data_IF_959903641426
#
_entry.id   IF_959903641426
#
_cell.length_a   1.000
_cell.length_b   1.000
_cell.length_c   1.000
_cell.angle_alpha   90.00
_cell.angle_beta   90.00
_cell.angle_gamma   90.00
#
_symmetry.space_group_name_H-M   'P 1'
#
loop_
_entity.id
_entity.type
_entity.pdbx_description
1 polymer ?
#
# COMPACT_ATOMS: atom_id res chain seq x y z
N UNK A 1 -17.21 30.99 17.97
CA UNK A 1 -16.50 30.11 19.24
C UNK A 1 -16.70 28.70 18.87
N UNK A 2 -15.32 28.19 18.22
CA UNK A 2 -15.07 26.99 17.90
C UNK A 2 -15.53 26.23 19.33
N UNK A 3 -15.96 25.49 19.39
CA UNK A 3 -16.15 24.50 20.33
C UNK A 3 -14.77 23.81 20.94
N UNK A 4 -14.45 24.18 21.94
CA UNK A 4 -12.81 24.00 22.85
C UNK A 4 -13.19 22.41 23.41
N UNK A 5 -14.22 22.47 23.65
CA UNK A 5 -14.24 20.84 24.81
C UNK A 5 -14.94 19.40 24.00
N UNK A 6 -14.55 19.66 23.08
CA UNK A 6 -14.57 18.27 22.28
C UNK A 6 -13.56 17.36 21.67
N UNK A 7 -13.34 16.23 22.42
CA UNK A 7 -12.13 15.14 21.64
C UNK A 7 -12.50 14.99 20.35
N UNK A 8 -11.78 15.24 19.61
CA UNK A 8 -11.36 14.94 18.25
C UNK A 8 -11.23 13.22 17.85
N UNK A 9 -11.89 12.71 17.02
CA UNK A 9 -12.34 11.25 17.05
C UNK A 9 -11.23 11.03 15.03
N UNK A 10 -10.85 10.25 15.67
CA UNK A 10 -10.07 9.39 14.43
C UNK A 10 -11.16 7.73 14.44
N UNK A 11 -11.09 7.48 13.25
CA UNK A 11 -11.74 6.24 12.58
C UNK A 11 -10.89 5.53 11.58
N UNK A 12 -10.00 4.69 12.05
CA UNK A 12 -9.53 3.50 11.03
C UNK A 12 -10.62 2.54 10.50
N UNK A 13 -10.76 3.12 9.18
CA UNK A 13 -12.19 2.61 8.59
C UNK A 13 -12.18 1.13 8.11
N UNK A 14 -10.38 0.47 8.19
CA UNK A 14 -10.54 -0.83 7.67
C UNK A 14 -8.90 -1.50 8.48
N UNK A 15 -8.27 -2.24 8.85
CA UNK A 15 -7.17 -2.74 8.62
C UNK A 15 -7.14 -4.35 8.74
N UNK A 16 -6.33 -5.01 8.27
CA UNK A 16 -5.85 -6.23 8.11
C UNK A 16 -4.84 -7.13 8.93
N UNK A 17 -4.31 -5.87 10.10
CA UNK A 17 -3.03 -6.18 11.15
C UNK A 17 -3.63 -6.87 12.10
N UNK A 18 -2.96 -7.62 12.92
CA UNK A 18 -3.60 -8.49 13.87
C UNK A 18 -4.20 -7.49 15.13
N UNK A 19 -3.58 -5.70 15.27
CA UNK A 19 -4.37 -5.54 16.30
C UNK A 19 -4.35 -3.61 15.52
N UNK A 20 -4.33 -2.23 16.63
CA UNK A 20 -4.08 -1.61 16.56
C UNK A 20 -3.35 -0.78 17.54
N UNK A 21 -2.44 -1.43 18.04
CA UNK A 21 -2.42 -1.14 18.83
C UNK A 21 -1.12 0.15 18.59
N UNK A 22 -0.53 0.35 17.65
CA UNK A 22 0.59 1.21 17.79
C UNK A 22 -0.19 2.89 17.04
N UNK A 23 -1.39 2.56 16.38
CA UNK A 23 -1.99 3.75 16.30
C UNK A 23 -2.84 4.12 17.03
N UNK A 24 -2.98 3.44 17.81
CA UNK A 24 -3.79 3.60 19.42
C UNK A 24 -2.75 4.52 20.26
N UNK A 25 -1.78 3.86 20.55
CA UNK A 25 -0.98 4.47 21.80
C UNK A 25 -0.62 5.82 20.96
N UNK A 26 -0.46 6.22 19.64
CA UNK A 26 0.46 7.88 18.84
C UNK A 26 -1.02 8.20 19.34
N UNK A 27 -2.22 8.04 18.89
CA UNK A 27 -3.48 8.82 18.70
C UNK A 27 -3.94 9.03 19.77
N UNK A 28 -4.20 8.33 21.11
CA UNK A 28 -4.72 8.48 22.24
C UNK A 28 -3.43 9.78 22.91
N UNK A 29 -2.47 9.21 23.09
CA UNK A 29 -1.16 10.27 23.66
C UNK A 29 -1.61 11.88 23.36
N UNK A 30 -1.78 12.07 22.06
CA UNK A 30 -2.04 13.22 21.74
C UNK A 30 -3.76 13.61 22.11
N UNK A 31 -4.58 13.07 23.06
CA UNK A 31 -5.86 13.65 23.02
C UNK A 31 -6.90 13.25 22.91
N UNK A 32 -6.70 12.17 21.56
CA UNK A 32 -7.89 11.98 20.19
C UNK A 32 -8.50 10.74 20.79
N UNK A 33 -9.05 10.83 20.60
CA UNK A 33 -10.41 9.55 20.15
C UNK A 33 -10.18 8.88 19.32
N UNK A 34 -9.70 7.30 19.17
CA UNK A 34 -9.85 6.01 18.29
C UNK A 34 -10.84 5.58 18.35
N UNK A 35 -11.75 4.82 17.12
CA UNK A 35 -12.46 4.11 16.44
C UNK A 35 -12.14 2.93 15.81
N UNK A 36 -12.27 1.68 15.60
CA UNK A 36 -12.35 0.92 14.89
C UNK A 36 -13.60 0.19 14.10
N UNK A 37 -12.82 0.02 12.58
CA UNK A 37 -14.22 -0.23 12.16
C UNK A 37 -13.80 -1.77 11.39
N UNK A 38 -15.25 -2.21 10.32
CA UNK A 38 -13.93 -3.17 9.49
C UNK A 38 -14.81 -2.84 8.17
N UNK A 39 -15.12 -1.39 7.36
CA UNK A 39 -15.45 -1.00 6.32
C UNK A 39 -15.12 -1.93 5.24
N UNK A 40 -16.87 -2.18 4.47
CA UNK A 40 -16.54 -3.14 3.29
C UNK A 40 -17.18 -2.30 2.05
N UNK A 41 -17.42 -1.27 2.49
CA UNK A 41 -18.63 -0.36 1.45
C UNK A 41 -18.40 1.05 1.83
N UNK A 42 -19.00 1.69 0.98
CA UNK A 42 -19.17 3.41 1.37
C UNK A 42 -20.03 3.47 2.41
N UNK A 43 -21.21 2.82 2.23
CA UNK A 43 -22.46 2.68 3.79
C UNK A 43 -21.69 2.87 4.59
N UNK A 44 -20.76 1.47 4.91
CA UNK A 44 -20.01 1.22 6.15
C UNK A 44 -19.42 2.58 6.82
N UNK A 45 -18.76 3.26 5.75
CA UNK A 45 -17.45 4.09 5.47
C UNK A 45 -18.57 5.28 6.34
N UNK A 46 -19.36 5.64 5.74
CA UNK A 46 -20.75 6.86 5.97
C UNK A 46 -21.17 6.38 7.52
N UNK A 47 -21.23 5.41 7.76
CA UNK A 47 -21.66 5.12 9.34
C UNK A 47 -20.88 4.71 10.07
N UNK A 48 -19.83 4.02 10.04
CA UNK A 48 -18.48 4.76 10.80
C UNK A 48 -17.72 6.19 11.02
N UNK A 49 -17.73 7.05 10.18
CA UNK A 49 -17.06 7.71 9.91
C UNK A 49 -17.53 9.22 9.86
N UNK A 50 -19.04 9.23 9.72
CA UNK A 50 -19.67 10.59 9.23
C UNK A 50 -19.36 11.93 10.04
N UNK A 51 -19.12 11.41 11.55
CA UNK A 51 -18.93 12.63 11.78
C UNK A 51 -17.35 12.65 12.77
N UNK A 52 -16.02 11.88 12.06
CA UNK A 52 -14.83 11.59 12.16
C UNK A 52 -14.27 13.04 12.24
N UNK A 53 -13.02 13.36 12.91
CA UNK A 53 -12.54 14.61 12.38
C UNK A 53 -11.49 13.72 11.43
N UNK A 54 -10.91 12.22 11.21
CA UNK A 54 -10.16 12.03 10.41
C UNK A 54 -10.41 10.72 10.26
N UNK A 55 -9.80 10.45 8.88
CA UNK A 55 -10.08 8.24 8.07
C UNK A 55 -8.49 8.11 8.25
N UNK A 56 -8.34 6.75 9.04
CA UNK A 56 -7.42 5.83 8.08
C UNK A 56 -7.81 4.59 7.70
N UNK A 57 -7.32 4.74 6.02
CA UNK A 57 -7.92 3.49 5.43
C UNK A 57 -6.71 2.91 4.79
N UNK A 58 -7.11 1.41 4.73
CA UNK A 58 -6.08 0.47 4.34
C UNK A 58 -6.62 -0.15 2.86
N UNK A 59 -8.09 -0.75 2.71
CA UNK A 59 -8.56 -1.28 1.79
C UNK A 59 -9.81 -0.49 1.44
N UNK A 60 -10.32 0.06 2.74
CA UNK A 60 -11.87 0.75 2.13
C UNK A 60 -12.05 1.68 1.52
N UNK A 61 -13.17 1.52 0.69
CA UNK A 61 -13.12 2.81 -0.37
C UNK A 61 -13.89 3.79 0.25
N UNK A 62 -13.04 4.86 -0.18
CA UNK A 62 -14.03 6.28 0.61
C UNK A 62 -13.93 7.10 -0.98
N UNK A 63 -15.16 6.99 -1.13
CA UNK A 63 -15.30 7.67 -2.63
C UNK A 63 -15.73 9.23 -2.72
N UNK A 64 -16.28 9.93 -3.16
CA UNK A 64 -16.93 10.42 -3.60
C UNK A 64 -18.16 11.06 -2.71
N UNK A 65 -18.63 9.68 -2.34
CA UNK A 65 -20.64 9.74 -1.93
C UNK A 65 -19.94 9.17 -0.55
N UNK A 66 -19.17 8.83 0.00
CA UNK A 66 -18.54 8.60 1.16
C UNK A 66 -17.65 9.92 1.73
N UNK A 67 -17.24 10.55 1.10
CA UNK A 67 -16.52 12.11 1.59
C UNK A 67 -17.54 13.66 1.60
N UNK A 68 -18.69 13.73 1.03
CA UNK A 68 -19.91 14.48 0.15
C UNK A 68 -20.34 14.28 1.88
N UNK A 69 -20.64 12.77 2.38
CA UNK A 69 -21.32 12.88 3.52
C UNK A 69 -20.64 12.92 4.72
N UNK A 70 -19.27 13.21 4.71
CA UNK A 70 -18.56 13.68 6.30
C UNK A 70 -18.53 15.27 6.40
N UNK A 71 -18.67 15.62 7.99
CA UNK A 71 -19.28 16.63 8.55
C UNK A 71 -18.03 17.29 9.01
N UNK A 72 -16.81 16.70 9.32
CA UNK A 72 -15.82 17.46 10.08
C UNK A 72 -14.54 16.74 9.95
N UNK A 73 -14.71 16.30 9.04
CA UNK A 73 -13.25 15.44 8.33
C UNK A 73 -12.23 16.29 7.91
N UNK A 74 -11.25 16.40 8.23
CA UNK A 74 -10.31 17.26 8.54
C UNK A 74 -9.08 16.49 7.66
N UNK A 75 -8.77 15.44 7.55
CA UNK A 75 -7.60 14.78 6.81
C UNK A 75 -8.27 12.93 6.73
N UNK A 76 -7.64 12.43 5.50
CA UNK A 76 -8.15 10.82 5.13
C UNK A 76 -6.51 10.75 5.33
N UNK A 77 -5.42 9.65 6.27
CA UNK A 77 -5.14 9.40 5.68
C UNK A 77 -4.75 7.58 5.60
N UNK A 78 -3.99 7.47 4.14
CA UNK A 78 -3.94 6.13 3.68
C UNK A 78 -2.89 5.42 4.31
N UNK A 79 -3.27 3.59 4.73
CA UNK A 79 -2.20 3.11 4.86
C UNK A 79 -1.14 2.31 3.77
N UNK A 80 -0.39 3.26 3.34
CA UNK A 80 0.47 3.09 2.02
C UNK A 80 0.45 4.48 1.01
N UNK A 81 1.20 3.58 -0.02
CA UNK A 81 1.88 4.86 -1.05
C UNK A 81 0.49 4.95 -2.01
N UNK A 82 -0.36 4.21 -2.53
CA UNK A 82 -1.47 3.87 -3.75
C UNK A 82 -2.41 5.26 -3.08
N UNK A 83 -2.94 5.41 -3.81
CA UNK A 83 -4.66 6.39 -3.50
C UNK A 83 -5.58 5.99 -3.73
N UNK A 84 -5.67 5.19 -4.61
CA UNK A 84 -6.86 4.56 -5.51
C UNK A 84 -8.39 4.51 -4.78
N UNK A 85 -8.01 3.87 -3.90
CA UNK A 85 -8.85 3.84 -2.71
C UNK A 85 -9.66 5.13 -2.41
N UNK A 86 -9.17 6.31 -2.57
CA UNK A 86 -9.81 7.74 -2.23
C UNK A 86 -9.96 8.45 -3.41
N UNK A 87 -11.72 9.30 -3.36
CA UNK A 87 -11.50 10.22 -4.48
C UNK A 87 -10.62 10.86 -3.69
N UNK A 88 -9.15 11.57 -4.52
CA UNK A 88 -8.65 12.59 -4.26
C UNK A 88 -9.22 13.61 -4.43
N UNK A 89 -10.10 13.61 -5.63
CA UNK A 89 -10.44 15.14 -6.18
C UNK A 89 -11.49 15.64 -5.57
N UNK A 90 -12.79 14.59 -5.15
CA UNK A 90 -13.79 15.10 -4.12
C UNK A 90 -13.31 15.47 -2.46
N UNK A 91 -12.28 14.83 -1.87
CA UNK A 91 -11.52 15.27 -0.97
C UNK A 91 -10.94 16.59 -1.12
N UNK A 92 -10.38 17.26 -2.49
CA UNK A 92 -9.99 18.45 -2.65
C UNK A 92 -10.59 19.63 -2.59
N UNK A 93 -12.08 19.10 -3.08
CA UNK A 93 -13.40 19.98 -3.18
C UNK A 93 -14.18 20.25 -2.02
N UNK A 94 -14.14 19.45 -1.38
CA UNK A 94 -14.31 19.23 0.35
C UNK A 94 -13.63 19.81 1.22
N UNK A 95 -12.33 20.04 0.85
CA UNK A 95 -11.33 20.93 2.10
C UNK A 95 -10.91 19.66 2.87
N UNK A 96 -10.66 18.62 2.46
CA UNK A 96 -10.12 17.50 2.40
C UNK A 96 -9.14 17.58 2.51
N UNK A 97 -8.04 16.80 3.43
CA UNK A 97 -6.03 16.83 2.96
C UNK A 97 -6.55 15.16 3.09
N UNK A 98 -5.62 15.03 2.14
CA UNK A 98 -5.10 13.45 1.66
C UNK A 98 -3.81 13.30 1.73
N UNK A 99 -3.39 12.37 2.56
CA UNK A 99 -1.96 12.10 2.89
C UNK A 99 -2.14 10.29 2.97
N UNK A 100 -0.39 10.41 2.09
CA UNK A 100 -0.04 8.47 2.01
C UNK A 100 1.13 8.63 2.54
N UNK A 101 1.95 7.18 3.09
CA UNK A 101 3.03 6.75 3.38
C UNK A 101 4.33 6.93 2.21
N UNK A 102 5.18 8.04 2.24
CA UNK A 102 6.43 7.94 1.07
C UNK A 102 6.59 6.66 0.40
N UNK A 103 7.07 6.91 -0.73
CA UNK A 103 7.80 5.49 -1.48
C UNK A 103 8.77 4.55 -0.88
N UNK A 104 9.45 5.35 -0.44
CA UNK A 104 10.59 4.75 0.23
C UNK A 104 10.72 3.19 1.51
N UNK A 105 9.24 3.26 1.87
CA UNK A 105 8.84 2.50 3.05
C UNK A 105 8.85 1.01 3.36
N UNK A 106 8.70 0.35 1.81
CA UNK A 106 9.16 -1.30 1.26
C UNK A 106 9.51 -1.24 0.18
N UNK A 107 10.06 -0.62 -0.22
CA UNK A 107 10.60 -0.56 -1.83
C UNK A 107 11.98 -1.68 -1.75
N UNK A 108 12.51 -1.92 -0.57
CA UNK A 108 13.65 -3.10 -0.37
C UNK A 108 12.91 -4.33 -0.19
N UNK A 109 11.94 -4.42 0.65
CA UNK A 109 10.85 -5.62 0.70
C UNK A 109 10.32 -6.39 -0.62
N UNK A 110 10.10 -5.21 -1.53
CA UNK A 110 9.02 -5.52 -2.74
C UNK A 110 10.36 -5.76 -3.63
N UNK A 111 11.45 -5.59 -3.81
CA UNK A 111 12.65 -5.86 -4.31
C UNK A 111 12.84 -6.92 -3.90
N UNK A 112 13.22 -7.58 -2.70
CA UNK A 112 13.77 -8.99 -2.76
C UNK A 112 12.74 -9.76 -2.66
N UNK A 113 11.52 -9.83 -2.36
CA UNK A 113 10.65 -10.75 -2.84
C UNK A 113 10.25 -10.77 -4.63
N UNK A 114 10.41 -9.81 -5.17
CA UNK A 114 10.55 -9.67 -6.87
C UNK A 114 11.98 -10.67 -7.40
N UNK A 115 13.05 -10.49 -6.41
CA UNK A 115 14.09 -11.07 -6.03
C UNK A 115 13.73 -12.43 -5.90
N UNK A 116 13.37 -13.12 -5.28
CA UNK A 116 12.75 -14.25 -4.69
C UNK A 116 12.01 -14.96 -5.50
N UNK A 117 10.90 -14.31 -5.72
CA UNK A 117 10.24 -15.10 -7.07
C UNK A 117 11.34 -15.11 -8.14
N UNK A 118 11.58 -14.20 -9.05
CA UNK A 118 12.67 -14.96 -10.11
C UNK A 118 13.75 -15.74 -10.16
N UNK A 119 13.99 -16.32 -8.90
CA UNK A 119 15.38 -17.18 -8.50
C UNK A 119 14.17 -18.38 -8.61
N UNK A 120 13.25 -18.65 -8.39
CA UNK A 120 12.54 -19.32 -7.26
C UNK A 120 11.95 -20.08 -8.72
N UNK A 121 11.32 -19.50 -10.06
CA UNK A 121 10.84 -19.45 -11.19
C UNK A 121 12.23 -20.06 -12.44
N UNK A 122 13.41 -19.35 -12.22
CA UNK A 122 13.88 -19.67 -13.38
C UNK A 122 15.07 -20.92 -12.95
N UNK A 123 14.75 -21.20 -11.17
CA UNK A 123 15.53 -22.64 -10.64
C UNK A 123 15.08 -23.59 -10.69
N UNK A 124 13.37 -23.00 -10.89
CA UNK A 124 11.96 -23.89 -10.59
C UNK A 124 12.12 -24.55 -9.12
N UNK A 125 12.26 -23.93 -8.34
CA UNK A 125 12.64 -24.10 -6.53
C UNK A 125 11.70 -24.98 -6.46
N UNK A 126 10.02 -24.25 -6.64
CA UNK A 126 8.64 -24.82 -6.14
C UNK A 126 9.29 -26.32 -6.50
N UNK A 127 9.11 -26.74 -7.94
CA UNK A 127 8.49 -27.71 -8.52
C UNK A 127 9.45 -29.05 -8.23
N UNK A 128 10.91 -28.47 -8.08
CA UNK A 128 11.83 -29.36 -7.09
C UNK A 128 11.24 -29.97 -5.64
N UNK A 129 10.75 -28.76 -4.51
CA UNK A 129 10.34 -29.08 -3.59
C UNK A 129 9.34 -29.66 -3.73
N UNK A 130 8.14 -29.29 -4.25
CA UNK A 130 6.56 -30.58 -4.75
C UNK A 130 7.63 -32.06 -4.98
N UNK A 131 8.30 -32.13 -5.90
CA UNK A 131 8.36 -33.41 -6.53
C UNK A 131 9.52 -34.61 -5.56
N UNK A 132 10.10 -33.95 -4.73
CA UNK A 132 11.53 -34.27 -3.84
C UNK A 132 10.33 -35.01 -2.52
N UNK A 133 9.34 -33.68 -2.26
CA UNK A 133 8.26 -33.91 -1.12
C UNK A 133 7.52 -35.89 -1.28
N UNK A 134 6.96 -35.34 -2.68
CA UNK A 134 6.49 -36.47 -3.34
C UNK A 134 7.62 -37.83 -3.77
N UNK A 135 8.47 -38.18 -2.87
CA UNK A 135 9.62 -38.95 -3.50
C UNK A 135 10.28 -38.91 -4.67
N UNK A 136 10.31 -38.19 -5.43
CA UNK A 136 10.70 -38.26 -6.50
C UNK A 136 12.12 -37.40 -6.32
N UNK A 137 13.72 -38.00 -6.15
CA UNK A 137 14.86 -37.54 -6.25
C UNK A 137 15.26 -37.48 -7.35
N UNK A 138 15.14 -36.41 -8.51
CA UNK A 138 15.43 -36.22 -10.02
C UNK A 138 15.86 -34.98 -10.34
N UNK A 139 17.37 -34.84 -11.18
CA UNK A 139 17.20 -33.08 -11.11
C UNK A 139 16.86 -32.93 -12.74
N UNK A 140 16.20 -33.71 -13.27
CA UNK A 140 15.64 -33.48 -14.77
C UNK A 140 13.80 -33.01 -14.24
N UNK A 141 13.24 -33.48 -13.13
CA UNK A 141 12.45 -32.79 -12.97
C UNK A 141 12.02 -31.17 -13.54
N UNK A 142 13.24 -30.35 -13.17
CA UNK A 142 13.68 -29.04 -12.98
C UNK A 142 13.59 -28.66 -14.96
N UNK A 143 13.92 -29.50 -15.96
CA UNK A 143 14.49 -29.50 -17.10
C UNK A 143 13.25 -28.79 -17.85
N UNK A 144 13.39 -27.32 -18.27
CA UNK A 144 14.75 -26.87 -19.00
C UNK A 144 14.83 -25.98 -17.81
N UNK A 145 16.28 -25.99 -17.15
CA UNK A 145 16.68 -24.50 -16.85
C UNK A 145 17.87 -23.69 -17.55
N UNK A 146 17.84 -22.90 -18.06
CA UNK A 146 18.95 -22.03 -18.48
C UNK A 146 19.54 -20.89 -17.00
N UNK A 147 21.04 -20.88 -17.66
CA UNK A 147 21.90 -19.71 -16.99
C UNK A 147 21.05 -18.62 -17.00
N UNK A 148 20.92 -17.88 -15.78
CA UNK A 148 20.81 -16.47 -15.61
C UNK A 148 21.72 -15.25 -15.84
N UNK A 149 23.15 -15.51 -15.41
CA UNK A 149 24.07 -14.92 -16.18
C UNK A 149 24.30 -15.07 -17.56
N UNK A 150 24.15 -13.47 -18.04
CA UNK A 150 24.05 -12.89 -19.56
C UNK A 150 22.21 -12.78 -20.13
N UNK A 151 21.31 -13.59 -19.18
CA UNK A 151 20.06 -13.44 -19.18
C UNK A 151 19.55 -11.85 -19.14
N UNK A 152 18.32 -11.74 -19.73
CA UNK A 152 17.78 -10.51 -19.70
C UNK A 152 16.76 -10.26 -18.89
N UNK A 153 16.20 -9.68 -17.86
CA UNK A 153 15.55 -9.16 -17.09
C UNK A 153 14.46 -8.20 -17.52
N UNK A 154 13.41 -8.30 -17.89
CA UNK A 154 12.21 -7.16 -18.29
C UNK A 154 11.49 -7.15 -16.82
N UNK A 155 11.82 -5.50 -16.64
CA UNK A 155 10.73 -4.70 -15.62
C UNK A 155 9.55 -4.00 -16.91
N UNK A 156 8.25 -4.35 -16.28
CA UNK A 156 7.41 -2.89 -16.44
C UNK A 156 7.33 -2.37 -15.62
N UNK A 157 7.29 -0.85 -16.02
CA UNK A 157 7.76 0.17 -15.29
C UNK A 157 9.17 0.31 -14.99
N UNK A 158 9.74 1.57 -14.51
CA UNK A 158 10.87 1.70 -13.96
C UNK A 158 10.95 2.76 -12.67
N UNK A 159 10.08 2.61 -11.90
CA UNK A 159 10.18 3.44 -10.56
C UNK A 159 10.74 3.33 -9.51
N UNK A 160 10.99 3.17 -8.32
CA UNK A 160 11.80 3.35 -6.81
C UNK A 160 12.14 1.72 -6.81
N UNK A 161 10.94 1.31 -6.86
CA UNK A 161 11.10 -0.54 -6.69
C UNK A 161 11.61 -1.20 -8.12
N UNK A 162 11.44 -0.76 -8.98
CA UNK A 162 12.14 -1.38 -10.44
C UNK A 162 13.60 -1.21 -9.99
N UNK A 163 13.96 0.04 -9.61
CA UNK A 163 14.89 0.49 -9.98
C UNK A 163 16.11 -0.30 -8.83
N UNK A 164 15.20 -0.72 -7.68
CA UNK A 164 15.83 -1.30 -6.56
C UNK A 164 16.26 -2.55 -7.32
N UNK A 165 14.91 -3.41 -7.87
CA UNK A 165 15.12 -4.97 -8.53
C UNK A 165 16.05 -4.58 -9.51
N UNK A 166 16.45 -3.94 -10.61
CA UNK A 166 17.56 -3.48 -11.32
C UNK A 166 19.42 -3.76 -10.40
N UNK A 167 18.95 -3.06 -9.22
CA UNK A 167 20.40 -3.18 -9.20
C UNK A 167 21.07 -4.51 -8.64
N UNK A 168 19.93 -4.96 -7.67
CA UNK A 168 19.91 -5.97 -6.95
C UNK A 168 20.17 -7.56 -8.29
N UNK A 169 19.22 -7.37 -9.81
CA UNK A 169 19.31 -8.03 -10.97
C UNK A 169 20.95 -8.34 -11.03
N UNK A 170 21.86 -6.73 -11.28
CA UNK A 170 23.00 -6.69 -11.51
C UNK A 170 24.06 -7.84 -11.20
N UNK A 171 23.72 -8.16 -9.85
CA UNK A 171 24.34 -8.69 -9.21
C UNK A 171 24.54 -10.46 -9.37
N UNK A 172 23.68 -10.62 -9.94
CA UNK A 172 23.17 -11.82 -11.07
C UNK A 172 23.59 -11.87 -12.23
N UNK A 173 24.51 -10.87 -12.94
CA UNK A 173 24.99 -10.91 -14.58
C UNK A 173 23.72 -10.97 -15.33
N UNK A 174 22.13 -10.64 -15.18
CA UNK A 174 21.36 -9.87 -15.10
C UNK A 174 21.27 -9.04 -16.10
N UNK A 175 20.73 -8.63 -17.88
CA UNK A 175 20.45 -7.36 -18.36
C UNK A 175 19.34 -6.92 -17.85
N UNK A 176 19.42 -5.65 -17.54
CA UNK A 176 18.01 -5.22 -17.05
C UNK A 176 17.35 -4.11 -18.48
N UNK A 177 16.10 -4.55 -19.19
CA UNK A 177 15.51 -3.79 -19.66
C UNK A 177 13.96 -3.36 -19.09
N UNK A 178 13.58 -2.04 -19.08
CA UNK A 178 12.35 -1.47 -18.44
C UNK A 178 11.36 -1.42 -20.01
N UNK A 179 10.34 -2.01 -19.95
CA UNK A 179 8.92 -2.18 -20.93
C UNK A 179 7.24 -1.70 -20.28
N UNK A 180 6.77 -1.90 -21.10
CA UNK A 180 5.15 -1.15 -20.83
C UNK A 180 4.25 -2.09 -21.96
N UNK A 181 4.03 -3.34 -21.64
CA UNK A 181 3.27 -4.03 -22.65
C UNK A 181 3.16 -5.34 -21.61
N UNK A 182 1.83 -5.95 -22.67
CA UNK A 182 0.54 -7.17 -21.94
C UNK A 182 1.50 -8.27 -21.83
N UNK A 183 1.50 -8.81 -20.28
CA UNK A 183 2.37 -9.56 -19.82
C UNK A 183 1.66 -11.24 -20.23
N UNK A 184 0.48 -11.35 -20.07
CA UNK A 184 -0.66 -12.65 -20.18
C UNK A 184 0.07 -13.54 -21.93
N UNK A 185 -0.54 -12.61 -22.72
CA UNK A 185 0.38 -13.10 -24.31
C UNK A 185 1.65 -13.26 -24.60
N UNK A 186 2.37 -12.78 -23.75
CA UNK A 186 3.65 -12.84 -23.87
C UNK A 186 4.68 -14.15 -22.53
N UNK A 187 3.55 -14.85 -21.90
CA UNK A 187 3.43 -15.99 -21.37
C UNK A 187 3.15 -16.97 -21.89
N UNK A 188 2.05 -16.59 -22.67
CA UNK A 188 1.31 -17.78 -23.40
C UNK A 188 1.69 -18.66 -24.30
N UNK A 189 2.59 -16.83 -25.09
CA UNK A 189 2.95 -17.99 -26.25
C UNK A 189 4.69 -17.70 -26.15
N UNK A 190 4.89 -17.97 -24.96
CA UNK A 190 6.44 -18.33 -24.79
C UNK A 190 7.50 -17.17 -25.22
N UNK A 191 7.25 -16.00 -25.35
CA UNK A 191 7.92 -14.69 -25.25
C UNK A 191 8.92 -14.69 -24.16
N UNK A 192 8.46 -15.23 -22.99
CA UNK A 192 8.92 -15.01 -21.98
C UNK A 192 9.11 -16.07 -21.19
N UNK A 193 10.33 -16.59 -20.33
CA UNK A 193 10.25 -18.15 -19.59
C UNK A 193 9.34 -18.26 -18.59
N UNK A 194 9.24 -17.35 -17.63
CA UNK A 194 7.86 -17.43 -16.93
C UNK A 194 7.94 -15.68 -15.90
N UNK A 195 7.07 -15.63 -14.85
CA UNK A 195 6.83 -14.43 -14.47
C UNK A 195 6.83 -15.01 -12.48
N UNK A 196 7.01 -13.76 -12.14
CA UNK A 196 6.43 -13.91 -10.79
C UNK A 196 5.31 -12.47 -10.24
N UNK A 197 4.36 -12.55 -9.84
CA UNK A 197 3.01 -11.43 -9.86
C UNK A 197 3.25 -11.47 -8.44
N UNK A 198 3.19 -10.37 -7.72
CA UNK A 198 2.25 -10.46 -6.34
C UNK A 198 1.39 -9.59 -6.31
N UNK A 199 0.73 -8.59 -7.41
CA UNK A 199 -0.61 -8.35 -7.37
C UNK A 199 -0.87 -8.65 -8.95
N UNK A 200 -2.41 -8.91 -8.89
CA UNK A 200 -3.19 -9.17 -9.94
C UNK A 200 -4.79 -8.11 -10.12
N UNK A 201 -4.95 -7.52 -11.23
CA UNK A 201 -6.39 -6.79 -11.49
C UNK A 201 -7.27 -7.74 -10.62
N UNK A 202 -7.83 -8.32 -10.32
CA UNK A 202 -8.83 -9.09 -9.24
C UNK A 202 -8.31 -9.32 -8.54
N UNK A 203 -7.86 -8.71 -7.22
CA UNK A 203 -6.89 -8.71 -6.08
C UNK A 203 -8.18 -9.50 -5.25
N UNK A 204 -8.16 -10.39 -4.36
CA UNK A 204 -9.22 -11.25 -3.71
C UNK A 204 -9.18 -10.30 -2.22
N UNK A 205 -8.06 -9.28 -1.73
CA UNK A 205 -8.52 -8.30 -0.17
C UNK A 205 -9.51 -7.39 -0.75
N UNK A 206 -9.56 -6.94 -1.96
CA UNK A 206 -11.21 -6.54 -2.10
C UNK A 206 -12.43 -7.00 -2.81
N UNK A 207 -12.27 -8.11 -2.71
CA UNK A 207 -13.52 -9.01 -2.79
C UNK A 207 -13.56 -9.48 -1.64
N UNK A 208 -14.99 -10.11 -1.45
CA UNK A 208 -15.36 -11.19 0.04
C UNK A 208 -15.44 -12.45 -0.61
N UNK A 209 -15.60 -12.78 -1.84
CA UNK A 209 -15.70 -14.14 -2.59
C UNK A 209 -14.96 -14.44 -4.05
N UNK A 210 -13.69 -14.74 -3.18
CA UNK A 210 -12.99 -15.10 -4.29
C UNK A 210 -12.82 -16.42 -4.92
N UNK A 211 -12.84 -16.76 -6.03
CA UNK A 211 -12.33 -17.62 -6.24
C UNK A 211 -11.18 -17.62 -7.57
N UNK A 212 -9.93 -18.40 -7.97
CA UNK A 212 -8.71 -18.23 -8.96
C UNK A 212 -9.20 -18.24 -10.41
N UNK A 213 -9.89 -17.14 -10.82
CA UNK A 213 -10.20 -17.00 -11.70
C UNK A 213 -9.71 -16.75 -13.03
N UNK A 214 -8.56 -15.82 -12.63
CA UNK A 214 -7.30 -15.10 -13.87
C UNK A 214 -6.35 -15.90 -14.51
N UNK A 215 -6.99 -16.08 -16.03
CA UNK A 215 -5.97 -17.12 -16.46
C UNK A 215 -4.44 -17.40 -15.74
N UNK A 216 -4.05 -16.64 -15.59
CA UNK A 216 -2.61 -16.75 -15.15
C UNK A 216 -2.29 -17.71 -13.90
N UNK A 217 -3.27 -17.90 -13.28
CA UNK A 217 -3.33 -19.29 -12.39
C UNK A 217 -3.35 -20.42 -12.83
N UNK A 218 -3.21 -20.49 -14.57
CA UNK A 218 -3.20 -21.76 -15.15
C UNK A 218 -2.33 -22.25 -15.76
N UNK A 219 -1.07 -21.22 -15.81
CA UNK A 219 -0.13 -21.05 -16.14
C UNK A 219 1.26 -21.47 -15.34
N UNK A 220 1.68 -22.89 -15.78
CA UNK A 220 3.25 -23.39 -15.02
C UNK A 220 4.21 -22.76 -14.52
N UNK A 221 4.53 -21.79 -15.43
CA UNK A 221 5.61 -20.70 -15.31
C UNK A 221 5.22 -19.62 -14.48
N UNK A 222 4.14 -19.44 -14.06
CA UNK A 222 3.88 -18.40 -13.11
C UNK A 222 3.67 -18.46 -11.81
N UNK A 223 4.15 -17.87 -10.82
CA UNK A 223 4.36 -17.91 -9.38
C UNK A 223 3.66 -16.70 -9.28
N UNK A 224 2.55 -16.71 -8.03
CA UNK A 224 2.05 -16.05 -7.84
C UNK A 224 1.72 -15.60 -6.52
N UNK A 225 1.89 -14.85 -5.77
CA UNK A 225 1.63 -14.26 -4.21
C UNK A 225 0.64 -13.36 -4.25
N UNK A 226 0.53 -13.75 -2.30
CA UNK A 226 -0.84 -12.56 -2.40
C UNK A 226 -0.98 -11.40 -1.96
N UNK A 227 -0.20 -10.32 -2.71
CA UNK A 227 0.32 -9.15 -2.66
C UNK A 227 1.00 -8.96 -1.11
N UNK A 228 1.99 -9.68 -0.86
CA UNK A 228 2.47 -9.66 0.01
C UNK A 228 3.92 -9.04 0.08
N UNK A 229 4.51 -8.83 -1.13
CA UNK A 229 5.68 -8.29 -1.33
C UNK A 229 6.28 -7.23 -0.27
N UNK A 230 5.59 -6.35 -0.03
CA UNK A 230 5.46 -5.47 0.71
C UNK A 230 5.89 -5.47 2.57
N UNK A 231 5.88 -6.72 2.51
CA UNK A 231 5.78 -7.56 4.11
C UNK A 231 7.13 -7.25 5.04
N UNK A 232 7.50 -7.05 5.93
CA UNK A 232 8.10 -7.33 6.76
C UNK A 232 7.72 -6.35 8.46
N UNK A 233 8.43 -7.15 9.32
CA UNK A 233 7.57 -6.81 10.56
C UNK A 233 8.18 -4.94 10.80
N UNK A 234 9.50 -4.67 10.47
CA UNK A 234 9.77 -3.24 9.84
C UNK A 234 8.51 -2.29 9.08
N UNK A 235 8.32 -2.73 7.96
CA UNK A 235 7.51 -2.00 6.57
C UNK A 235 6.31 -1.75 7.74
N UNK A 236 5.44 -2.60 7.97
CA UNK A 236 4.25 -3.19 8.80
C UNK A 236 4.28 -1.85 10.07
N UNK A 237 5.28 -1.97 10.70
CA UNK A 237 5.39 -1.03 11.64
C UNK A 237 5.38 0.37 10.87
N UNK A 238 6.14 0.81 9.96
CA UNK A 238 6.52 2.08 9.62
C UNK A 238 5.29 2.54 9.14
N UNK A 239 4.68 1.91 8.27
CA UNK A 239 3.22 2.26 7.64
C UNK A 239 2.29 2.64 8.53
N UNK A 240 2.18 1.94 9.48
CA UNK A 240 1.05 2.34 10.48
C UNK A 240 1.86 3.11 11.66
N UNK A 241 2.75 3.46 11.83
CA UNK A 241 3.10 4.28 12.80
C UNK A 241 3.10 5.84 12.06
N UNK A 242 3.13 5.79 10.82
CA UNK A 242 3.21 6.79 10.17
C UNK A 242 1.84 7.25 9.46
N UNK A 243 1.00 6.53 9.39
CA UNK A 243 -0.62 7.01 8.89
C UNK A 243 -0.99 7.86 10.13
N UNK A 244 -0.53 7.28 11.36
CA UNK A 244 -1.17 7.57 12.49
C UNK A 244 -0.67 8.39 12.85
N UNK A 245 0.33 9.16 12.75
CA UNK A 245 0.94 10.23 12.93
C UNK A 245 0.77 11.19 12.62
N UNK A 246 0.75 10.79 11.02
CA UNK A 246 0.10 12.18 9.72
C UNK A 246 -1.47 12.86 10.46
N UNK A 247 -1.62 11.69 10.87
CA UNK A 247 -3.49 12.37 11.26
C UNK A 247 -3.09 12.82 12.49
N UNK A 248 -2.91 12.73 13.60
CA UNK A 248 -2.27 13.51 14.57
C UNK A 248 -1.38 14.87 14.36
N UNK A 249 -0.56 14.66 13.26
CA UNK A 249 0.24 16.25 13.03
C UNK A 249 -0.83 17.18 12.79
N UNK A 250 -1.78 16.62 11.87
CA UNK A 250 -3.04 17.69 10.80
C UNK A 250 -3.78 17.63 11.98
N UNK A 251 -4.65 16.85 12.69
CA UNK A 251 -5.66 17.49 13.94
C UNK A 251 -4.75 18.30 15.17
N UNK A 252 -3.87 18.48 15.24
CA UNK A 252 -3.24 19.25 16.56
C UNK A 252 -2.45 20.41 15.49
N UNK A 253 -2.73 21.22 14.13
CA UNK A 253 -2.30 22.14 13.69
C UNK A 253 -1.04 22.09 13.08
N UNK A 254 -0.01 20.81 12.86
CA UNK A 254 0.95 20.39 12.18
C UNK A 254 1.04 20.37 10.91
N UNK A 255 2.10 20.72 9.56
CA UNK A 255 2.05 20.38 8.61
C UNK A 255 2.02 19.20 8.21
N UNK A 256 1.62 18.77 7.32
CA UNK A 256 1.50 16.76 6.98
C UNK A 256 3.21 16.78 6.43
N UNK A 257 3.70 15.24 6.43
CA UNK A 257 5.12 15.03 5.89
C UNK A 257 4.65 14.52 4.56
N UNK A 258 3.29 14.20 4.23
CA UNK A 258 3.42 13.79 2.89
C UNK A 258 1.81 14.15 2.66
N UNK A 259 1.58 15.35 1.76
CA UNK A 259 0.53 15.68 1.37
C UNK A 259 0.29 14.58 -0.23
N UNK A 260 -0.94 14.21 -0.28
CA UNK A 260 -1.23 13.99 -1.60
C UNK A 260 -1.94 15.26 -2.79
N UNK A 261 -2.94 15.58 -2.26
CA UNK A 261 -3.38 17.08 -2.17
C UNK A 261 -2.99 18.78 -1.91
N UNK A 262 -3.23 19.41 -2.37
CA UNK A 262 -2.48 20.99 -1.90
C UNK A 262 -3.67 21.47 -0.77
N UNK A 263 -4.48 20.98 -0.04
CA UNK A 263 -5.41 21.47 1.01
C UNK A 263 -4.81 21.74 2.21
N UNK A 264 -5.53 23.36 2.42
CA UNK A 264 -4.85 23.93 3.99
C UNK A 264 -5.94 23.76 4.83
N UNK A 265 -5.64 22.58 5.81
CA UNK A 265 -6.92 21.95 6.52
C UNK A 265 -7.19 23.19 8.13
N UNK A 266 -7.85 23.36 8.37
CA UNK A 266 -8.31 24.55 9.55
C UNK A 266 -7.32 24.72 10.88
N UNK A 267 -7.25 23.24 10.70
CA UNK A 267 -6.30 23.57 12.29
C UNK A 267 -4.80 24.26 11.83
N UNK A 268 -4.55 23.64 10.97
CA UNK A 268 -3.16 24.23 10.18
C UNK A 268 -3.33 25.86 10.68
N UNK A 269 -4.37 26.23 9.66
CA UNK A 269 -4.53 28.13 9.73
C UNK A 269 -4.93 28.42 10.85
N UNK A 270 -5.44 28.11 11.82
CA UNK A 270 -5.42 28.04 13.39
C UNK A 270 -4.12 28.46 13.86
N UNK A 271 -3.26 27.38 13.67
CA UNK A 271 -1.86 27.30 14.30
C UNK A 271 -0.41 28.54 13.72
N UNK A 272 -1.20 28.91 12.33
CA UNK A 272 -0.55 29.80 11.73
C UNK A 272 -0.89 31.33 12.05
N UNK A 273 -2.23 31.60 12.21
CA UNK A 273 -2.75 32.97 12.85
C UNK A 273 -2.35 32.65 14.29
N UNK A 274 -2.39 32.20 15.33
CA UNK A 274 -1.95 31.85 16.60
C UNK A 274 -0.37 32.27 16.73
N UNK A 275 0.19 32.01 16.03
CA UNK A 275 1.82 31.97 16.16
C UNK A 275 1.82 33.46 15.17
N UNK A 276 1.09 34.54 14.54
CA UNK A 276 1.55 35.18 13.94
C UNK A 276 0.94 36.87 15.13
N UNK A 277 -0.29 36.11 16.17
CA UNK A 277 -0.28 36.89 16.89
C UNK A 277 0.19 37.39 18.08
N UNK A 278 1.30 36.16 18.42
CA UNK A 278 1.95 35.75 19.51
C UNK A 278 3.50 36.67 19.44
N UNK A 279 3.89 37.24 18.16
CA UNK A 279 4.53 37.61 17.71
C UNK A 279 5.10 38.81 17.37
N UNK A 280 3.81 39.98 17.51
CA UNK A 280 3.94 41.18 17.51
C UNK A 280 4.33 41.82 18.97
N UNK A 281 5.64 42.35 18.72
CA UNK A 281 6.11 42.83 20.33
C UNK A 281 5.43 44.26 20.54
N UNK A 282 4.74 44.61 21.64
CA UNK A 282 4.50 45.78 22.18
C UNK A 282 5.09 47.06 22.29
#
# INVERSE_FOLDING_TARGET
MADTTRQKTVVIADYDYGDVDIERAIIEAAGLRLITAQCKSEDDVIAAARDADAIIAQYATVGARAISALTRCEVIARYGTGTDIVDVDAATQHGILVTNVPNDWCENEVADHAMALLLAAARKIIRYDQATRAGVWRWQTGEPIHRLSGGTLGLLSFGAIAQAIGRRAAGFGLRVIASDQALFKALSQGWIAGAGLDDIEEEPAKLRDWTPANPLFGLDNVIITPHAAYYSEEAIRTVRDFAASEVVRVLTGQPPLSAVNGVQVASARRAADSRLTAGAPT
#
